data_IF_635121176500
#
_entry.id   IF_635121176500
#
_cell.length_a   1.000
_cell.length_b   1.000
_cell.length_c   1.000
_cell.angle_alpha   90.00
_cell.angle_beta   90.00
_cell.angle_gamma   90.00
#
_symmetry.space_group_name_H-M   'P 1'
#
loop_
_entity.id
_entity.type
_entity.pdbx_description
1 polymer ?
#
# COMPACT_ATOMS: atom_id res chain seq x y z
N UNK A 1 -4.68 32.93 -7.49
CA UNK A 1 -4.73 31.90 -6.31
C UNK A 1 -5.98 30.82 -6.36
N UNK A 2 -7.09 31.82 -7.10
CA UNK A 2 -8.79 30.77 -7.58
C UNK A 2 -8.15 30.21 -8.27
N UNK A 3 -7.60 30.38 -9.85
CA UNK A 3 -7.25 29.22 -10.74
C UNK A 3 -6.44 27.91 -10.55
N UNK A 4 -5.10 28.55 -9.14
CA UNK A 4 -4.43 26.87 -8.98
C UNK A 4 -5.14 26.14 -8.40
N UNK A 5 -5.94 26.55 -7.01
CA UNK A 5 -7.19 25.52 -6.68
C UNK A 5 -8.49 25.16 -7.19
N UNK A 6 -8.92 26.08 -8.50
CA UNK A 6 -9.84 25.14 -9.12
C UNK A 6 -8.90 23.59 -9.99
N UNK A 7 -7.45 24.18 -10.17
CA UNK A 7 -6.70 22.73 -10.88
C UNK A 7 -6.60 21.49 -10.02
N UNK A 8 -6.64 22.39 -9.05
CA UNK A 8 -6.63 21.13 -7.68
C UNK A 8 -7.85 20.34 -7.38
N UNK A 9 -8.56 21.10 -7.20
CA UNK A 9 -10.57 20.25 -6.66
C UNK A 9 -10.60 19.82 -8.03
N UNK A 10 -10.84 20.52 -9.00
CA UNK A 10 -11.95 19.78 -10.52
C UNK A 10 -10.96 18.29 -10.87
N UNK A 11 -10.26 18.00 -10.78
CA UNK A 11 -9.86 16.41 -11.08
C UNK A 11 -10.19 15.96 -9.81
N UNK A 12 -10.22 16.15 -8.46
CA UNK A 12 -10.48 15.24 -7.32
C UNK A 12 -11.92 15.16 -7.36
N UNK A 13 -13.04 16.52 -7.20
CA UNK A 13 -14.08 16.40 -7.90
C UNK A 13 -15.20 15.85 -8.95
N UNK A 14 -14.23 15.70 -10.09
CA UNK A 14 -14.84 14.75 -11.21
C UNK A 14 -14.38 13.17 -10.88
N UNK A 15 -13.25 12.74 -10.38
CA UNK A 15 -12.87 11.78 -10.18
C UNK A 15 -13.80 11.15 -8.66
N UNK A 16 -14.32 11.51 -7.68
CA UNK A 16 -14.94 11.47 -7.02
C UNK A 16 -16.53 11.09 -7.46
N UNK A 17 -16.94 11.98 -8.24
CA UNK A 17 -18.28 11.79 -9.07
C UNK A 17 -18.49 10.81 -9.79
N UNK A 18 -17.21 10.42 -10.70
CA UNK A 18 -17.26 9.77 -11.67
C UNK A 18 -17.29 7.81 -11.01
N UNK A 19 -16.66 8.02 -9.64
CA UNK A 19 -16.64 6.79 -8.91
C UNK A 19 -17.67 6.30 -7.51
N UNK A 20 -18.66 7.79 -7.39
CA UNK A 20 -19.89 8.25 -6.69
C UNK A 20 -19.83 7.95 -5.22
N UNK A 21 -18.01 8.10 -4.83
CA UNK A 21 -17.86 8.36 -3.67
C UNK A 21 -17.55 9.75 -2.78
N UNK A 22 -17.99 9.67 -1.53
CA UNK A 22 -17.22 10.86 -1.05
C UNK A 22 -16.54 10.62 -0.45
N UNK A 23 -15.73 12.17 -0.11
CA UNK A 23 -13.92 11.88 0.30
C UNK A 23 -14.18 11.97 1.85
N UNK A 24 -13.27 10.94 1.99
CA UNK A 24 -12.93 10.57 3.59
C UNK A 24 -11.90 11.58 4.09
N UNK A 25 -11.83 12.35 5.08
CA UNK A 25 -11.04 13.33 5.97
C UNK A 25 -9.59 12.64 5.34
N UNK A 26 -9.25 11.07 5.00
CA UNK A 26 -8.07 10.92 5.18
C UNK A 26 -7.51 10.97 3.51
N UNK A 27 -8.48 11.06 2.75
CA UNK A 27 -8.34 11.47 1.34
C UNK A 27 -8.01 13.26 1.23
N UNK A 28 -8.24 13.41 1.97
CA UNK A 28 -8.13 15.27 1.70
C UNK A 28 -7.03 15.85 2.27
N UNK A 29 -6.01 14.58 3.17
CA UNK A 29 -4.95 15.63 3.61
C UNK A 29 -3.71 15.75 2.45
N UNK A 30 -3.62 15.06 0.72
CA UNK A 30 -2.75 15.69 -0.05
C UNK A 30 -3.65 17.46 -0.70
N UNK A 31 -4.91 17.39 -0.65
CA UNK A 31 -5.28 17.92 -1.54
C UNK A 31 -5.19 19.24 -0.64
N UNK A 32 -5.46 18.93 0.46
CA UNK A 32 -5.59 20.83 1.52
C UNK A 32 -3.98 20.67 1.48
N UNK A 33 -2.79 19.89 2.00
CA UNK A 33 -1.31 20.30 1.53
C UNK A 33 -1.18 21.43 0.33
N UNK A 34 -1.83 20.19 -0.96
CA UNK A 34 -1.48 21.54 -2.04
C UNK A 34 -2.18 22.51 -2.01
N UNK A 35 -3.59 22.77 -1.33
CA UNK A 35 -3.69 24.22 -1.44
C UNK A 35 -2.98 25.52 -0.47
N UNK A 36 -2.97 24.82 0.59
CA UNK A 36 -1.45 25.17 1.49
C UNK A 36 -0.51 25.79 0.89
N UNK A 37 0.17 24.70 0.06
CA UNK A 37 1.73 25.42 -0.72
C UNK A 37 1.48 26.22 -2.02
N UNK A 38 -0.06 26.41 -2.45
CA UNK A 38 -0.44 27.66 -3.40
C UNK A 38 -0.60 28.65 -2.59
N UNK A 39 -0.83 28.78 -1.34
CA UNK A 39 -0.66 30.04 -0.64
C UNK A 39 0.74 30.34 -0.24
N UNK A 40 1.32 29.63 0.19
CA UNK A 40 2.88 29.69 0.45
C UNK A 40 3.88 30.08 -0.63
N UNK A 41 3.52 29.24 -1.96
CA UNK A 41 3.93 30.00 -3.40
C UNK A 41 4.12 30.91 -3.48
N UNK A 42 2.22 31.75 -3.57
CA UNK A 42 1.79 33.07 -4.00
C UNK A 42 2.36 34.28 -2.98
N UNK A 43 2.75 33.91 -1.82
CA UNK A 43 3.26 34.80 -1.13
C UNK A 43 4.35 34.91 -1.11
N UNK A 44 5.54 33.84 -1.72
CA UNK A 44 6.59 34.21 -1.49
C UNK A 44 7.09 34.72 -3.20
N UNK A 45 6.05 34.53 -4.35
CA UNK A 45 5.89 35.24 -5.60
C UNK A 45 5.11 36.52 -5.60
N UNK A 46 4.86 36.77 -4.90
CA UNK A 46 4.37 38.19 -4.52
C UNK A 46 5.39 39.13 -3.52
N UNK A 47 6.40 38.39 -2.41
CA UNK A 47 7.51 39.25 -2.01
C UNK A 47 8.55 39.39 -3.20
N UNK A 48 8.88 38.39 -4.06
CA UNK A 48 10.11 38.66 -4.82
C UNK A 48 9.81 39.45 -5.94
N UNK A 49 8.45 39.49 -6.49
CA UNK A 49 7.54 40.60 -6.87
C UNK A 49 7.69 42.03 -6.77
N UNK A 50 7.51 42.56 -5.17
CA UNK A 50 8.05 43.59 -4.76
C UNK A 50 9.50 43.89 -4.85
N UNK A 51 10.60 43.07 -4.88
CA UNK A 51 11.75 43.12 -4.95
C UNK A 51 12.61 43.40 -6.14
N UNK A 52 11.66 42.51 -7.70
CA UNK A 52 12.22 42.56 -8.94
C UNK A 52 10.84 42.69 -9.45
N UNK A 53 11.54 43.03 -10.99
CA UNK A 53 10.75 43.74 -12.37
C UNK A 53 9.89 42.26 -12.57
N UNK A 54 8.34 42.57 -13.10
CA UNK A 54 8.11 41.08 -13.51
C UNK A 54 8.46 40.27 -14.75
N UNK A 55 9.35 40.85 -15.59
CA UNK A 55 10.18 40.09 -16.23
C UNK A 55 11.55 39.74 -16.17
N UNK A 56 11.81 39.38 -14.99
CA UNK A 56 12.76 39.25 -14.12
C UNK A 56 11.97 38.01 -13.24
N UNK A 57 11.21 38.27 -12.17
CA UNK A 57 11.11 37.92 -11.53
C UNK A 57 9.92 36.43 -11.84
N UNK A 58 9.42 36.51 -12.84
CA UNK A 58 8.25 35.34 -12.72
C UNK A 58 9.29 34.15 -13.74
N UNK A 59 10.33 34.58 -14.43
CA UNK A 59 11.13 33.12 -15.33
C UNK A 59 12.14 32.96 -13.80
N UNK A 60 12.75 33.96 -12.82
CA UNK A 60 13.49 33.33 -11.87
C UNK A 60 12.82 32.09 -11.12
N UNK A 61 11.97 32.75 -10.43
CA UNK A 61 10.98 32.08 -10.02
C UNK A 61 10.85 30.24 -10.39
N UNK A 62 9.88 30.21 -11.81
CA UNK A 62 10.10 29.34 -12.91
C UNK A 62 11.32 28.38 -12.51
N UNK A 63 12.88 29.32 -12.59
CA UNK A 63 13.69 28.22 -12.70
C UNK A 63 13.75 27.63 -11.40
N UNK A 64 13.59 28.51 -10.34
CA UNK A 64 13.73 27.96 -8.79
C UNK A 64 12.92 27.10 -8.63
N UNK A 65 11.76 26.91 -8.90
CA UNK A 65 10.88 26.15 -8.38
C UNK A 65 11.18 24.72 -9.64
N UNK A 66 11.80 24.86 -10.47
CA UNK A 66 12.17 23.92 -11.76
C UNK A 66 13.32 23.14 -10.36
N UNK A 67 14.31 23.79 -10.40
CA UNK A 67 15.48 23.12 -9.65
C UNK A 67 15.34 22.72 -8.14
N UNK A 68 14.37 22.83 -7.34
CA UNK A 68 14.36 22.95 -6.08
C UNK A 68 12.82 21.79 -5.55
N UNK A 69 12.16 21.55 -6.96
CA UNK A 69 11.17 20.92 -6.86
C UNK A 69 11.06 19.94 -7.94
N UNK A 70 11.22 20.13 -8.94
CA UNK A 70 11.39 19.52 -9.96
C UNK A 70 12.39 18.20 -9.99
N UNK A 71 13.72 18.98 -10.08
CA UNK A 71 14.74 18.15 -10.15
C UNK A 71 14.81 17.43 -8.82
N UNK A 72 14.72 17.58 -7.75
CA UNK A 72 14.23 16.86 -6.91
C UNK A 72 14.01 15.00 -7.17
N UNK A 73 13.04 14.68 -8.20
CA UNK A 73 12.77 13.70 -8.14
C UNK A 73 14.40 12.68 -8.94
N UNK A 74 14.62 13.29 -9.32
CA UNK A 74 16.03 12.91 -10.42
C UNK A 74 17.44 12.49 -9.42
N UNK A 75 16.76 13.16 -7.86
CA UNK A 75 18.36 12.91 -7.39
C UNK A 75 18.01 11.44 -6.57
N UNK A 76 19.03 10.71 -6.06
CA UNK A 76 18.99 9.49 -5.20
C UNK A 76 18.71 9.98 -3.47
N UNK A 77 18.73 11.20 -3.53
CA UNK A 77 18.72 11.93 -2.06
C UNK A 77 17.50 12.02 -1.89
N UNK A 78 16.59 10.78 -1.20
CA UNK A 78 14.88 10.42 -1.30
C UNK A 78 14.28 11.66 -0.12
N UNK A 79 15.35 12.49 0.55
CA UNK A 79 14.72 13.48 1.35
C UNK A 79 14.61 14.66 0.76
N UNK A 80 14.95 15.23 -0.28
CA UNK A 80 14.92 16.10 -1.18
C UNK A 80 13.21 16.16 -1.90
N UNK A 81 13.16 15.39 -2.62
CA UNK A 81 11.91 15.02 -2.76
C UNK A 81 10.45 14.70 -1.91
N UNK A 82 10.99 14.53 -0.51
CA UNK A 82 9.75 14.44 0.33
C UNK A 82 9.47 15.64 1.21
N UNK A 83 11.13 16.27 1.58
CA UNK A 83 10.92 17.95 1.54
C UNK A 83 9.90 19.00 0.57
N UNK A 84 10.58 18.81 -0.63
CA UNK A 84 9.86 19.73 -1.96
C UNK A 84 8.03 19.27 -1.53
N UNK A 85 7.58 18.00 -1.06
CA UNK A 85 6.20 17.65 -1.37
C UNK A 85 5.96 17.41 -2.63
N UNK A 86 7.04 16.54 -3.22
CA UNK A 86 6.67 15.37 -3.99
C UNK A 86 6.51 13.49 -3.60
N UNK A 87 5.56 13.79 -3.69
CA UNK A 87 5.02 12.18 -3.25
C UNK A 87 5.08 10.99 -4.52
N UNK A 88 6.11 10.37 -4.10
CA UNK A 88 6.60 9.62 -4.95
C UNK A 88 5.77 8.40 -5.49
N UNK A 89 4.78 7.98 -5.12
CA UNK A 89 4.05 7.02 -5.73
C UNK A 89 2.31 6.97 -5.35
N UNK A 90 1.56 6.79 -6.53
CA UNK A 90 0.39 6.45 -6.18
C UNK A 90 -0.14 6.40 -5.09
N UNK A 91 -0.88 6.58 -4.33
CA UNK A 91 -1.62 5.49 -3.01
C UNK A 91 -2.37 4.35 -3.28
N UNK A 92 -2.01 3.28 -3.10
CA UNK A 92 -2.70 2.15 -3.46
C UNK A 92 -4.12 2.22 -2.31
N UNK A 93 -4.58 0.78 -3.06
CA UNK A 93 -5.96 0.88 -2.98
C UNK A 93 -5.94 0.35 -0.57
N UNK A 94 -6.46 1.28 -0.32
CA UNK A 94 -6.76 0.71 1.23
C UNK A 94 -5.14 2.51 1.84
N UNK A 95 -4.42 2.79 1.01
CA UNK A 95 -3.69 3.42 1.60
C UNK A 95 -4.02 4.96 1.89
N UNK A 96 -3.53 5.52 3.33
CA UNK A 96 -3.48 7.14 2.59
C UNK A 96 -2.26 7.91 3.48
N UNK A 97 -2.39 8.97 3.42
CA UNK A 97 -1.19 9.94 3.27
C UNK A 97 -1.17 10.05 5.49
N UNK A 98 -0.35 9.72 5.92
CA UNK A 98 0.13 9.88 7.23
C UNK A 98 0.01 11.55 7.56
N UNK A 99 -0.67 11.96 8.42
CA UNK A 99 -0.51 13.56 8.49
C UNK A 99 0.97 13.63 9.07
N UNK A 100 2.27 13.02 9.41
CA UNK A 100 3.04 13.38 9.73
C UNK A 100 4.54 13.27 8.42
N UNK A 101 3.50 12.80 7.19
CA UNK A 101 4.58 12.53 6.22
C UNK A 101 3.93 13.61 4.84
N UNK A 102 2.74 14.69 5.73
CA UNK A 102 2.18 16.18 5.02
C UNK A 102 3.35 17.32 5.39
N UNK A 103 2.99 16.99 6.63
CA UNK A 103 3.79 18.28 7.65
C UNK A 103 5.05 18.73 7.06
N UNK A 104 6.25 18.20 6.62
CA UNK A 104 7.78 18.73 6.44
C UNK A 104 7.27 19.54 4.91
N UNK A 105 6.86 19.41 4.04
CA UNK A 105 7.09 20.22 2.62
C UNK A 105 6.26 21.57 3.58
N UNK A 106 4.74 21.25 4.33
CA UNK A 106 4.24 22.57 4.86
C UNK A 106 5.41 23.81 5.98
N UNK A 107 6.09 22.62 6.41
CA UNK A 107 7.05 23.11 7.22
C UNK A 107 8.54 24.25 6.16
N UNK A 108 9.01 23.49 5.22
CA UNK A 108 10.07 24.39 4.57
C UNK A 108 8.70 25.10 3.86
N UNK A 109 8.37 25.17 3.08
CA UNK A 109 7.76 26.10 2.02
C UNK A 109 6.75 27.48 2.88
N UNK A 110 5.87 26.83 3.65
CA UNK A 110 5.25 27.39 4.65
C UNK A 110 6.20 28.71 5.79
N UNK A 111 6.97 27.86 6.07
CA UNK A 111 8.60 29.00 6.77
C UNK A 111 9.01 29.58 6.08
N UNK A 112 9.26 29.64 4.67
CA UNK A 112 9.66 30.89 3.78
C UNK A 112 9.19 31.16 3.47
N UNK A 113 7.32 31.05 3.10
CA UNK A 113 6.84 32.34 3.28
C UNK A 113 5.92 32.62 4.49
N UNK A 114 5.99 32.59 5.48
CA UNK A 114 5.98 32.89 6.57
C UNK A 114 6.97 34.24 7.08
N UNK A 115 8.02 33.85 6.99
CA UNK A 115 9.44 34.35 6.96
C UNK A 115 9.14 35.63 6.11
N UNK A 116 8.77 35.60 4.34
CA UNK A 116 8.69 36.52 3.41
C UNK A 116 7.54 37.62 4.13
N UNK A 117 5.92 36.54 5.02
CA UNK A 117 5.11 37.59 5.15
C UNK A 117 5.42 38.46 6.39
N UNK A 118 6.13 37.87 7.32
CA UNK A 118 6.54 38.80 8.39
C UNK A 118 7.37 39.92 8.28
N UNK A 119 8.12 40.45 6.59
CA UNK A 119 8.67 41.58 6.53
C UNK A 119 7.54 43.04 6.14
N UNK A 120 6.45 42.29 5.71
CA UNK A 120 5.47 43.41 5.45
C UNK A 120 4.63 43.70 7.34
N UNK A 121 4.86 42.99 8.18
CA UNK A 121 4.04 43.23 9.13
C UNK A 121 4.16 44.31 9.70
N UNK A 122 3.47 45.21 10.33
CA UNK A 122 3.74 46.43 11.01
C UNK A 122 4.44 46.08 12.77
N UNK A 123 5.10 45.53 12.72
CA UNK A 123 5.93 45.36 13.77
C UNK A 123 6.97 46.61 14.45
N UNK A 124 6.92 46.86 15.14
CA UNK A 124 7.48 48.56 15.62
C UNK A 124 8.82 48.34 15.87
N UNK A 125 9.56 47.16 15.82
CA UNK A 125 10.69 47.03 16.06
C UNK A 125 11.52 46.32 14.72
N UNK A 126 12.09 47.21 13.81
CA UNK A 126 12.33 46.77 12.74
C UNK A 126 13.88 45.68 12.29
N UNK A 127 15.19 45.72 13.70
CA UNK A 127 15.62 44.54 13.85
C UNK A 127 14.91 42.91 14.33
N UNK A 128 14.10 42.75 15.45
CA UNK A 128 13.06 41.90 16.15
C UNK A 128 12.52 41.73 14.66
N UNK A 129 11.67 42.13 13.67
CA UNK A 129 11.09 41.68 12.42
C UNK A 129 12.12 41.29 11.40
N UNK A 130 13.47 41.40 10.85
CA UNK A 130 14.09 41.02 9.81
C UNK A 130 15.05 39.69 11.17
N UNK A 131 14.84 39.49 12.35
CA UNK A 131 15.22 38.52 12.93
C UNK A 131 14.63 37.40 12.89
N UNK A 132 13.03 37.93 12.82
CA UNK A 132 12.73 36.77 12.56
C UNK A 132 12.22 36.11 10.97
N UNK A 133 12.21 37.04 10.10
CA UNK A 133 11.91 37.02 9.23
C UNK A 133 13.21 36.21 8.60
N UNK A 134 14.66 35.90 9.17
CA UNK A 134 15.49 34.61 8.70
C UNK A 134 15.28 33.88 9.57
N UNK A 135 15.31 34.09 10.65
CA UNK A 135 15.48 32.58 11.88
C UNK A 135 13.92 31.93 11.26
N UNK A 136 12.67 32.06 11.10
CA UNK A 136 11.48 31.26 10.92
C UNK A 136 12.67 30.04 9.85
N UNK A 137 12.50 30.48 8.87
CA UNK A 137 12.34 29.96 7.51
C UNK A 137 13.56 28.75 7.82
N UNK A 138 14.80 28.98 8.68
CA UNK A 138 15.80 28.26 8.42
C UNK A 138 15.38 27.21 9.46
N UNK A 139 14.74 27.64 10.64
CA UNK A 139 14.44 26.63 11.77
C UNK A 139 13.12 25.85 11.67
N UNK A 140 12.61 26.06 9.89
CA UNK A 140 11.60 25.09 9.81
C UNK A 140 12.28 24.49 8.77
N UNK A 141 12.97 25.41 8.02
CA UNK A 141 13.97 23.78 7.04
C UNK A 141 14.64 23.22 7.78
N UNK A 142 15.35 23.34 8.61
CA UNK A 142 16.05 22.51 9.35
C UNK A 142 15.12 20.91 9.92
N UNK A 143 13.89 21.66 10.74
CA UNK A 143 12.82 20.83 11.04
C UNK A 143 12.26 19.74 10.20
N UNK A 144 11.91 20.69 8.81
CA UNK A 144 11.44 19.86 7.54
C UNK A 144 12.26 18.65 7.22
N UNK A 145 13.69 18.85 6.95
CA UNK A 145 14.76 18.15 6.95
C UNK A 145 15.08 16.97 7.40
N UNK A 146 15.27 16.83 9.03
CA UNK A 146 15.24 16.47 9.59
C UNK A 146 14.04 15.41 10.23
N UNK A 147 13.04 15.87 9.81
CA UNK A 147 11.79 14.94 9.91
C UNK A 147 12.10 13.63 8.62
N UNK A 148 12.33 14.02 7.68
CA UNK A 148 12.32 13.18 6.63
C UNK A 148 14.25 12.57 6.01
N UNK A 149 15.05 12.50 6.59
CA UNK A 149 16.52 11.96 6.80
C UNK A 149 16.22 10.41 6.49
N UNK A 150 15.60 10.10 7.53
CA UNK A 150 15.45 8.89 7.68
C UNK A 150 14.29 7.92 6.74
N UNK A 151 13.25 8.80 5.87
CA UNK A 151 12.79 8.36 5.04
C UNK A 151 13.25 7.26 3.75
N UNK A 152 12.74 6.08 3.60
CA UNK A 152 13.13 5.69 1.94
C UNK A 152 12.75 6.13 0.91
N UNK A 153 12.45 5.46 -0.16
CA UNK A 153 11.40 5.85 -1.34
C UNK A 153 10.02 6.01 -1.08
N UNK A 154 9.31 5.37 0.18
CA UNK A 154 7.95 6.07 0.00
C UNK A 154 7.95 6.83 1.80
N UNK A 155 7.17 8.28 1.54
CA UNK A 155 6.99 8.88 2.96
C UNK A 155 6.14 7.47 3.79
N UNK A 156 6.37 7.52 5.23
CA UNK A 156 4.93 7.06 5.97
C UNK A 156 4.11 7.07 5.64
N UNK A 157 3.37 5.72 5.23
CA UNK A 157 1.80 6.03 4.90
C UNK A 157 1.01 5.06 5.80
N UNK A 158 -0.12 5.08 5.87
CA UNK A 158 -1.05 4.36 6.33
C UNK A 158 -1.66 3.38 5.45
N UNK A 159 -1.90 2.30 6.07
CA UNK A 159 -2.54 0.97 5.33
C UNK A 159 -3.77 0.54 5.97
N UNK A 160 -4.74 0.03 5.33
CA UNK A 160 -5.90 -0.71 5.85
C UNK A 160 -7.18 0.91 6.27
N UNK A 161 -7.08 1.45 5.47
CA UNK A 161 -7.88 2.70 5.43
C UNK A 161 -9.13 2.31 4.36
N UNK A 162 -8.94 1.24 3.70
CA UNK A 162 -10.13 0.94 2.73
C UNK A 162 -11.34 0.28 3.59
N UNK A 163 -12.55 0.71 3.62
CA UNK A 163 -13.45 0.02 4.57
C UNK A 163 -14.11 -1.29 4.06
N UNK A 164 -14.08 -2.13 4.90
CA UNK A 164 -14.65 -3.52 4.79
C UNK A 164 -15.87 -3.74 5.13
N UNK A 165 -15.90 -5.12 4.07
CA UNK A 165 -17.85 -5.67 4.67
C UNK A 165 -17.31 -6.97 5.25
N UNK A 166 -17.68 -7.17 6.13
CA UNK A 166 -17.22 -8.82 6.86
C UNK A 166 -18.25 -9.81 6.99
N UNK A 167 -18.81 -10.38 6.99
CA UNK A 167 -19.31 -11.63 6.77
C UNK A 167 -19.14 -12.68 7.83
N UNK A 168 -19.84 -13.45 9.21
CA UNK A 168 -19.67 -14.63 9.09
C UNK A 168 -18.55 -14.87 10.39
N UNK A 169 -18.62 -15.90 11.12
CA UNK A 169 -17.88 -16.23 12.46
C UNK A 169 -17.18 -16.94 12.38
N UNK A 170 -17.21 -18.32 11.49
CA UNK A 170 -16.03 -18.92 11.52
C UNK A 170 -16.12 -19.98 10.00
N UNK A 171 -15.11 -19.67 9.04
CA UNK A 171 -14.31 -18.21 9.25
C UNK A 171 -15.36 -16.93 9.02
N UNK A 172 -15.06 -16.09 9.38
CA UNK A 172 -15.61 -14.57 9.54
C UNK A 172 -14.35 -14.16 7.81
N UNK A 173 -15.13 -13.49 7.22
CA UNK A 173 -14.91 -13.33 5.58
C UNK A 173 -14.87 -12.02 5.20
N UNK A 174 -13.67 -11.42 5.48
CA UNK A 174 -13.86 -9.62 5.05
C UNK A 174 -13.25 -9.13 3.67
N UNK A 175 -14.28 -8.17 2.81
CA UNK A 175 -13.59 -7.99 1.65
C UNK A 175 -14.08 -6.42 1.40
N UNK A 176 -13.06 -5.77 0.47
CA UNK A 176 -13.60 -4.03 0.78
C UNK A 176 -14.91 -3.82 -0.01
N UNK A 177 -15.48 -2.77 0.80
CA UNK A 177 -16.45 -2.03 0.73
C UNK A 177 -16.92 -1.98 -1.20
N UNK A 178 -15.96 -1.23 -2.11
CA UNK A 178 -15.66 -1.16 -3.31
C UNK A 178 -15.36 -1.82 -4.23
N UNK A 179 -15.05 -3.24 -3.47
CA UNK A 179 -15.03 -4.35 -4.01
C UNK A 179 -16.51 -4.74 -4.98
N UNK A 180 -16.03 -4.83 -6.27
CA UNK A 180 -17.75 -6.00 -7.19
C UNK A 180 -18.06 -7.32 -6.40
N UNK A 181 -17.14 -7.72 -5.13
CA UNK A 181 -17.13 -8.97 -4.49
C UNK A 181 -18.46 -8.78 -3.86
N UNK A 182 -19.74 -9.74 -3.82
CA UNK A 182 -20.64 -9.58 -3.06
C UNK A 182 -19.71 -10.96 -1.47
N UNK A 183 -19.47 -9.82 -0.43
CA UNK A 183 -19.10 -10.79 0.63
C UNK A 183 -19.46 -11.83 0.89
N UNK A 184 -20.62 -12.18 0.54
CA UNK A 184 -21.73 -13.80 0.96
C UNK A 184 -21.46 -14.56 0.16
N UNK A 185 -21.11 -14.62 -1.09
CA UNK A 185 -20.17 -14.89 -2.41
C UNK A 185 -18.51 -15.51 -2.08
N UNK A 186 -18.36 -15.12 -1.76
CA UNK A 186 -16.99 -15.24 -1.23
C UNK A 186 -16.88 -16.04 -0.21
N UNK A 187 -18.00 -15.87 0.75
CA UNK A 187 -17.60 -16.56 2.13
C UNK A 187 -18.08 -18.00 1.61
N UNK A 188 -19.11 -17.93 0.78
CA UNK A 188 -19.31 -19.17 0.10
C UNK A 188 -17.92 -20.31 -0.23
N UNK A 189 -17.50 -19.70 -1.49
CA UNK A 189 -16.50 -20.34 -2.11
C UNK A 189 -15.64 -20.91 -0.59
N UNK A 190 -15.33 -20.08 0.09
CA UNK A 190 -14.19 -20.25 1.24
C UNK A 190 -14.46 -21.08 2.00
N UNK A 191 -15.95 -21.24 2.34
CA UNK A 191 -16.24 -22.58 3.60
C UNK A 191 -16.57 -23.74 2.50
N UNK A 192 -16.92 -23.84 1.36
CA UNK A 192 -16.75 -24.98 0.41
C UNK A 192 -15.00 -24.99 0.08
N UNK A 193 -14.06 -24.78 0.06
CA UNK A 193 -12.86 -24.56 -0.04
C UNK A 193 -12.25 -25.51 1.38
N UNK A 194 -12.62 -25.22 2.36
CA UNK A 194 -12.07 -25.16 4.02
C UNK A 194 -13.49 -26.93 4.39
N UNK A 195 -14.01 -26.96 3.30
CA UNK A 195 -14.78 -28.19 4.02
C UNK A 195 -14.55 -29.25 2.88
N UNK A 196 -13.69 -28.86 1.46
CA UNK A 196 -13.11 -30.13 0.59
C UNK A 196 -11.84 -30.63 1.05
N UNK A 197 -11.11 -29.66 1.87
CA UNK A 197 -9.42 -29.48 2.62
C UNK A 197 -10.05 -30.47 3.72
N UNK A 198 -10.81 -30.17 4.69
CA UNK A 198 -11.24 -31.00 5.83
C UNK A 198 -11.89 -32.38 5.48
N UNK A 199 -12.52 -32.40 4.43
CA UNK A 199 -13.07 -33.88 3.85
C UNK A 199 -11.85 -35.01 3.90
N UNK A 200 -10.41 -34.10 3.32
CA UNK A 200 -9.76 -34.68 3.25
C UNK A 200 -8.58 -35.04 4.46
N UNK A 201 -8.88 -34.77 5.75
CA UNK A 201 -8.14 -34.42 6.58
C UNK A 201 -7.32 -33.34 7.11
N UNK A 202 -6.64 -32.46 6.18
CA UNK A 202 -6.70 -30.97 6.76
C UNK A 202 -7.40 -30.64 8.04
N UNK A 203 -7.05 -29.89 9.43
CA UNK A 203 -7.71 -30.06 10.29
C UNK A 203 -7.21 -28.07 10.61
N UNK A 204 -7.08 -27.35 9.61
CA UNK A 204 -6.85 -25.89 10.00
C UNK A 204 -8.05 -25.11 9.56
N UNK A 205 -7.92 -23.65 10.29
CA UNK A 205 -9.69 -23.49 10.23
C UNK A 205 -9.18 -22.29 10.65
N UNK A 206 -9.06 -21.27 9.77
CA UNK A 206 -8.55 -19.74 9.76
C UNK A 206 -10.20 -19.00 10.54
N UNK A 207 -10.02 -18.35 12.06
CA UNK A 207 -11.39 -17.49 12.36
C UNK A 207 -11.48 -16.48 11.71
N UNK A 208 -10.56 -15.48 10.61
CA UNK A 208 -10.68 -14.47 9.98
C UNK A 208 -9.79 -14.94 8.29
N UNK A 209 -10.60 -14.69 7.22
CA UNK A 209 -10.11 -14.20 5.87
C UNK A 209 -10.44 -13.37 5.39
N UNK A 210 -9.00 -11.77 5.11
CA UNK A 210 -9.44 -10.75 4.56
C UNK A 210 -8.36 -10.62 3.55
N UNK A 211 -9.28 -10.02 2.53
CA UNK A 211 -8.74 -9.22 1.21
C UNK A 211 -7.62 -8.67 1.62
N UNK A 212 -6.25 -8.88 1.00
CA UNK A 212 -4.99 -8.35 1.18
C UNK A 212 -4.88 -7.05 0.56
N UNK A 213 -6.23 -7.17 -0.45
CA UNK A 213 -6.37 -5.51 -1.20
C UNK A 213 -6.25 -4.15 -0.45
N UNK A 214 -6.86 -4.46 1.00
CA UNK A 214 -6.77 -2.65 1.58
C UNK A 214 -5.46 -2.80 2.47
N UNK A 215 -4.73 -3.83 2.23
CA UNK A 215 -3.43 -3.60 3.18
C UNK A 215 -2.45 -2.99 2.38
N UNK A 216 -2.70 -1.98 1.12
CA UNK A 216 -2.15 -1.35 0.47
C UNK A 216 -0.51 -1.88 0.06
N UNK A 217 0.82 -1.10 0.02
CA UNK A 217 1.81 -2.12 -0.80
C UNK A 217 2.74 -2.76 -0.03
N UNK A 218 2.61 -2.85 1.13
CA UNK A 218 3.16 -3.47 2.48
C UNK A 218 2.01 -4.86 2.86
N UNK A 219 1.72 -5.70 2.47
CA UNK A 219 0.67 -6.68 2.62
C UNK A 219 1.29 -7.77 3.71
N UNK A 220 0.79 -7.82 4.77
CA UNK A 220 1.12 -8.78 6.14
C UNK A 220 0.94 -10.01 5.52
N UNK A 221 1.78 -11.29 6.48
CA UNK A 221 1.97 -12.55 6.28
C UNK A 221 0.83 -12.87 6.02
N UNK A 222 0.09 -14.28 6.18
CA UNK A 222 -0.89 -15.06 6.86
C UNK A 222 -0.40 -15.44 8.03
N UNK A 223 -1.35 -15.37 8.91
CA UNK A 223 -0.97 -16.44 10.17
C UNK A 223 -1.94 -17.64 10.58
N UNK A 224 -1.72 -18.45 11.13
CA UNK A 224 -2.75 -19.58 11.66
C UNK A 224 -4.23 -19.11 11.61
N UNK A 225 -4.15 -18.14 12.45
CA UNK A 225 -5.82 -17.59 12.70
C UNK A 225 -6.17 -16.45 11.28
N UNK A 226 -5.12 -15.77 10.71
CA UNK A 226 -6.15 -14.67 9.97
C UNK A 226 -5.10 -14.93 8.58
N UNK A 227 -5.86 -15.59 7.71
CA UNK A 227 -5.56 -15.84 6.47
C UNK A 227 -5.69 -14.33 5.87
N UNK A 228 -4.75 -13.85 4.69
CA UNK A 228 -4.53 -12.45 4.14
C UNK A 228 -4.23 -13.26 2.59
N UNK A 229 -5.94 -12.54 1.74
CA UNK A 229 -5.45 -13.42 0.81
C UNK A 229 -6.11 -12.58 -0.61
N UNK A 230 -5.86 -12.80 -1.69
CA UNK A 230 -6.12 -12.15 -2.97
C UNK A 230 -7.50 -12.10 -3.20
N UNK A 231 -8.58 -11.92 -2.67
CA UNK A 231 -10.31 -12.19 -2.67
C UNK A 231 -10.58 -11.64 -3.72
N UNK A 232 -10.51 -10.67 -3.86
CA UNK A 232 -10.72 -9.64 -4.90
C UNK A 232 -10.23 -9.63 -6.30
N UNK A 233 -8.62 -9.86 -5.81
CA UNK A 233 -8.06 -10.06 -7.20
C UNK A 233 -8.49 -11.56 -8.29
N UNK A 234 -8.49 -12.33 -6.88
CA UNK A 234 -8.94 -13.87 -7.15
C UNK A 234 -10.31 -13.82 -7.97
N UNK A 235 -11.60 -13.33 -7.15
CA UNK A 235 -12.53 -13.54 -8.55
C UNK A 235 -12.72 -12.50 -9.45
N UNK A 236 -11.89 -11.83 -9.97
CA UNK A 236 -11.37 -10.89 -10.92
C UNK A 236 -10.73 -12.20 -11.87
N UNK A 237 -10.03 -12.86 -11.89
CA UNK A 237 -9.44 -13.47 -12.72
C UNK A 237 -9.95 -15.13 -12.37
N UNK A 238 -11.17 -15.65 -11.87
CA UNK A 238 -11.65 -16.76 -11.83
C UNK A 238 -10.97 -17.48 -11.04
N UNK A 239 -10.14 -17.16 -10.29
CA UNK A 239 -9.28 -18.07 -9.46
C UNK A 239 -9.65 -18.20 -7.78
N UNK A 240 -10.99 -17.48 -7.48
CA UNK A 240 -10.88 -17.37 -5.97
C UNK A 240 -10.39 -18.47 -5.17
N UNK A 241 -11.24 -19.48 -5.38
CA UNK A 241 -10.93 -20.97 -4.97
C UNK A 241 -9.70 -21.21 -5.06
N UNK A 242 -8.82 -20.98 -6.17
CA UNK A 242 -7.06 -21.38 -5.99
C UNK A 242 -6.49 -20.35 -5.18
N UNK A 243 -6.97 -18.99 -4.85
CA UNK A 243 -5.85 -18.48 -3.90
C UNK A 243 -6.42 -18.70 -2.33
N UNK A 244 -8.12 -19.08 -1.79
CA UNK A 244 -8.28 -19.59 -0.65
C UNK A 244 -7.50 -20.90 -0.71
N UNK A 245 -7.47 -22.09 -1.36
CA UNK A 245 -6.75 -22.87 -1.11
C UNK A 245 -4.76 -22.79 -1.18
N UNK A 246 -4.34 -21.87 -1.68
CA UNK A 246 -3.47 -21.85 -1.57
C UNK A 246 -2.60 -20.79 0.27
N UNK A 247 -4.00 -19.74 0.67
CA UNK A 247 -3.75 -19.76 1.94
C UNK A 247 -3.81 -20.95 2.95
N UNK A 248 -4.22 -21.92 2.65
CA UNK A 248 -4.01 -22.91 3.66
C UNK A 248 -2.82 -23.33 4.08
N UNK A 249 -2.05 -23.62 2.95
CA UNK A 249 -0.85 -24.14 3.03
C UNK A 249 0.27 -23.15 3.13
N UNK A 250 0.31 -23.41 4.94
CA UNK A 250 1.47 -22.14 5.31
C UNK A 250 2.75 -22.94 5.75
N UNK A 251 3.89 -22.97 5.22
CA UNK A 251 4.90 -23.37 5.93
C UNK A 251 5.92 -22.61 6.92
N UNK A 252 6.23 -22.62 7.62
CA UNK A 252 6.44 -22.47 9.52
C UNK A 252 7.94 -22.09 9.13
N UNK A 253 8.32 -22.07 7.96
CA UNK A 253 9.73 -21.54 7.65
C UNK A 253 9.91 -20.60 6.76
N UNK A 254 11.01 -19.93 5.81
CA UNK A 254 11.09 -18.76 4.96
C UNK A 254 11.82 -19.62 4.10
N UNK A 255 12.26 -20.80 3.93
CA UNK A 255 12.76 -21.71 2.90
C UNK A 255 12.06 -22.59 2.85
N UNK A 256 11.18 -23.17 2.07
CA UNK A 256 10.98 -24.46 1.38
C UNK A 256 11.28 -25.43 0.47
N UNK A 257 11.54 -26.69 0.77
CA UNK A 257 11.89 -27.51 -0.26
C UNK A 257 11.07 -27.56 -1.61
N UNK A 258 11.33 -27.17 -2.70
CA UNK A 258 10.22 -27.28 -3.28
C UNK A 258 9.36 -28.33 -3.79
N UNK A 259 9.70 -29.76 -3.64
CA UNK A 259 9.40 -30.69 -4.19
C UNK A 259 8.12 -31.15 -3.05
N UNK A 260 8.63 -30.89 -1.60
CA UNK A 260 7.24 -30.91 -0.70
C UNK A 260 6.59 -29.63 -0.93
N UNK A 261 7.10 -28.35 -1.50
CA UNK A 261 6.13 -26.98 -1.64
C UNK A 261 5.17 -27.66 -2.67
N UNK A 262 5.75 -27.84 -3.69
CA UNK A 262 4.99 -28.11 -4.76
C UNK A 262 3.73 -29.27 -4.70
N UNK A 263 4.53 -30.62 -3.77
CA UNK A 263 3.73 -31.50 -3.55
C UNK A 263 2.26 -31.56 -2.57
N UNK A 264 2.84 -30.41 -1.75
CA UNK A 264 1.08 -29.80 -0.75
C UNK A 264 0.08 -28.96 -1.68
N UNK A 265 0.91 -27.95 -2.45
CA UNK A 265 0.29 -27.16 -3.35
C UNK A 265 -0.72 -27.83 -4.35
N UNK A 266 0.05 -28.86 -5.40
CA UNK A 266 -0.70 -30.00 -6.04
C UNK A 266 -1.55 -30.71 -5.14
N UNK A 267 -1.07 -31.30 -4.29
CA UNK A 267 -2.51 -32.27 -3.30
C UNK A 267 -3.81 -31.30 -2.76
N UNK A 268 -3.50 -29.71 -2.61
CA UNK A 268 -4.44 -29.09 -1.96
C UNK A 268 -4.88 -28.50 -3.03
N UNK A 269 -4.64 -28.03 -4.15
CA UNK A 269 -5.61 -27.57 -5.52
C UNK A 269 -6.33 -28.85 -6.29
N UNK A 270 -5.83 -30.56 -6.33
CA UNK A 270 -6.44 -31.57 -6.71
C UNK A 270 -7.68 -31.64 -5.66
N UNK A 271 -7.42 -31.39 -4.39
CA UNK A 271 -8.74 -31.90 -3.45
C UNK A 271 -9.75 -30.58 -3.88
N UNK A 272 -9.05 -29.44 -4.05
CA UNK A 272 -10.46 -28.27 -3.88
C UNK A 272 -10.52 -28.43 -5.47
N UNK A 273 -10.03 -28.88 -6.27
CA UNK A 273 -10.71 -28.75 -7.69
C UNK A 273 -10.07 -28.16 -8.96
N UNK A 274 -8.92 -27.24 -7.98
CA UNK A 274 -8.31 -26.74 -8.70
C UNK A 274 -7.06 -26.65 -8.93
N UNK A 275 -7.05 -27.79 -9.64
CA UNK A 275 -5.63 -28.76 -10.26
C UNK A 275 -5.22 -27.94 -11.78
N UNK A 276 -6.28 -27.10 -12.15
CA UNK A 276 -6.16 -26.27 -13.74
C UNK A 276 -5.57 -25.35 -13.58
N UNK A 277 -5.69 -24.08 -12.66
CA UNK A 277 -5.34 -23.29 -11.94
C UNK A 277 -4.15 -23.50 -11.34
N UNK A 278 -3.71 -24.37 -10.60
CA UNK A 278 -1.90 -24.80 -10.49
C UNK A 278 -1.00 -25.28 -11.52
N UNK A 279 -1.82 -25.86 -12.20
CA UNK A 279 -0.97 -26.17 -13.41
C UNK A 279 -1.00 -24.86 -14.45
N UNK A 280 -1.44 -24.06 -14.65
CA UNK A 280 -1.05 -22.50 -15.16
C UNK A 280 -0.14 -22.14 -14.73
N UNK A 281 -0.23 -22.00 -13.38
CA UNK A 281 0.89 -20.98 -12.30
C UNK A 281 1.89 -21.59 -12.82
N UNK A 282 2.07 -23.13 -12.94
CA UNK A 282 3.47 -23.73 -12.94
C UNK A 282 4.19 -24.01 -14.42
N UNK A 283 3.32 -23.03 -15.29
CA UNK A 283 3.44 -23.41 -16.63
C UNK A 283 4.43 -22.38 -17.04
N UNK A 284 5.97 -22.83 -17.17
CA UNK A 284 7.25 -22.20 -17.71
C UNK A 284 8.23 -22.36 -16.63
N UNK A 285 7.97 -22.91 -15.26
CA UNK A 285 8.74 -23.19 -14.21
C UNK A 285 8.69 -24.95 -13.92
N UNK A 286 9.61 -25.16 -14.53
CA UNK A 286 10.55 -26.49 -14.22
C UNK A 286 11.31 -26.66 -13.18
N UNK A 287 11.04 -27.34 -12.03
CA UNK A 287 11.84 -28.10 -11.05
C UNK A 287 11.85 -29.07 -11.14
N UNK A 288 13.32 -29.30 -10.54
CA UNK A 288 13.70 -30.77 -10.39
C UNK A 288 12.66 -31.34 -9.25
N UNK A 289 12.53 -32.34 -9.99
CA UNK A 289 10.95 -33.34 -8.89
C UNK A 289 9.92 -33.65 -9.26
N UNK A 290 9.47 -33.22 -10.32
CA UNK A 290 8.24 -32.55 -10.57
C UNK A 290 7.81 -33.92 -11.00
N UNK A 291 8.13 -34.85 -11.38
CA UNK A 291 7.70 -36.11 -11.90
C UNK A 291 7.11 -37.01 -10.70
N UNK A 292 8.55 -36.65 -9.72
CA UNK A 292 8.21 -37.52 -8.30
C UNK A 292 6.65 -36.39 -7.13
N UNK A 293 6.73 -35.27 -7.26
CA UNK A 293 5.56 -34.77 -6.81
C UNK A 293 4.32 -35.47 -6.95
N UNK A 294 4.09 -35.53 -8.76
CA UNK A 294 2.87 -35.70 -9.39
C UNK A 294 2.54 -37.54 -8.80
N UNK A 295 3.57 -38.08 -8.76
CA UNK A 295 3.44 -39.99 -8.35
C UNK A 295 3.25 -39.83 -6.40
N UNK A 296 3.88 -38.98 -6.16
CA UNK A 296 3.46 -38.74 -4.44
C UNK A 296 1.97 -38.35 -4.43
N UNK A 297 1.74 -37.20 -5.15
CA UNK A 297 0.35 -36.51 -4.62
C UNK A 297 -1.01 -37.75 -5.30
N UNK A 298 -0.46 -38.73 -6.39
CA UNK A 298 -1.24 -39.45 -6.92
C UNK A 298 -1.44 -40.77 -5.69
N UNK A 299 -0.51 -40.62 -5.15
CA UNK A 299 -0.34 -41.74 -3.88
C UNK A 299 -1.23 -41.67 -2.62
N UNK A 300 -1.01 -40.36 -2.22
CA UNK A 300 -1.64 -39.90 -1.27
C UNK A 300 -3.27 -39.98 -1.24
N UNK A 301 -3.61 -39.27 -2.59
CA UNK A 301 -5.11 -39.44 -2.42
C UNK A 301 -5.95 -40.25 -2.81
N UNK A 302 -5.73 -41.42 -3.11
CA UNK A 302 -5.94 -42.74 -2.94
C UNK A 302 -6.02 -43.21 -1.79
N UNK A 303 -5.39 -42.97 -0.54
CA UNK A 303 -5.41 -43.38 1.05
C UNK A 303 -6.32 -42.47 1.70
N UNK A 304 -7.00 -43.20 2.77
CA UNK A 304 -7.89 -42.53 3.40
C UNK A 304 -7.84 -41.07 4.10
N UNK A 305 -9.04 -40.49 4.41
CA UNK A 305 -8.71 -38.99 4.77
C UNK A 305 -7.07 -38.97 5.80
N UNK A 306 -7.54 -39.65 6.79
CA UNK A 306 -7.09 -39.66 8.14
C UNK A 306 -5.15 -39.66 7.55
N UNK A 307 -5.06 -40.77 6.92
CA UNK A 307 -3.16 -40.81 6.41
C UNK A 307 -3.30 -39.49 5.30
N UNK A 308 -4.04 -38.91 4.64
CA UNK A 308 -3.71 -37.32 3.66
C UNK A 308 -3.41 -36.60 5.12
N UNK A 309 -4.02 -36.31 5.99
CA UNK A 309 -3.46 -35.46 6.72
C UNK A 309 -2.69 -35.81 7.64
N UNK A 310 -1.98 -36.43 8.23
CA UNK A 310 -1.00 -37.48 8.40
C UNK A 310 0.22 -36.89 7.73
N UNK A 311 -0.32 -37.14 6.16
CA UNK A 311 0.98 -37.07 5.77
C UNK A 311 1.43 -35.31 5.20
N UNK A 312 0.26 -34.40 4.96
CA UNK A 312 0.18 -33.46 4.92
C UNK A 312 1.21 -32.56 6.26
N UNK A 313 1.05 -33.02 7.54
CA UNK A 313 1.62 -32.58 8.28
C UNK A 313 3.25 -32.81 8.39
N UNK A 314 3.22 -34.56 7.66
CA UNK A 314 4.67 -34.92 7.75
C UNK A 314 5.07 -33.81 6.79
N UNK A 315 4.90 -33.69 6.27
CA UNK A 315 5.06 -32.86 4.63
C UNK A 315 5.32 -31.57 4.77
N UNK A 316 4.79 -31.04 5.47
CA UNK A 316 4.85 -29.26 6.18
C UNK A 316 6.11 -29.69 7.11
N UNK A 317 6.38 -30.51 7.89
CA UNK A 317 8.02 -30.58 8.87
C UNK A 317 9.04 -30.54 7.59
N UNK A 318 8.64 -31.09 6.87
CA UNK A 318 9.91 -32.41 5.99
C UNK A 318 10.55 -30.70 5.35
N UNK A 319 9.80 -30.27 4.44
CA UNK A 319 10.17 -29.30 3.19
C UNK A 319 10.90 -28.02 4.25
N UNK A 320 10.63 -27.96 5.93
CA UNK A 320 10.99 -27.21 6.18
C UNK A 320 12.42 -27.62 7.32
N UNK A 321 13.26 -28.71 6.82
CA UNK A 321 14.02 -29.46 7.14
C UNK A 321 15.55 -28.81 7.16
N UNK A 322 15.15 -28.87 5.38
CA UNK A 322 16.36 -28.38 4.63
C UNK A 322 16.74 -27.09 4.70
N UNK A 323 16.19 -26.00 5.60
CA UNK A 323 16.02 -24.76 5.80
C UNK A 323 17.13 -24.14 7.00
N UNK A 324 17.37 -25.02 7.88
CA UNK A 324 18.26 -25.04 9.14
C UNK A 324 19.33 -25.59 9.03
#
# INVERSE_FOLDING_TARGET
>A
MASAWIMLVLPVALALGNAAVLPTPASLGPLVMAMALCVAHATIGFGVGLLAPPVVAAPLMSVLVWVLVAFSWSTDAFWMRHVSGQYPTTLMFGEAATYGSLVPPLLLTGGIATGVALLWLPLRSRPVRGLLAATVPVICSVFAVQAVQGWEANPPLLAGQAPMDCVGDAPKVCVPQASPARVAAVRKEATSVLADLHSAGYAGTPEVIVDRLGEGRYPLPSTATTWRVGLTRGMQQGELRYQITRAAVQFPCLRVDPVHGNALMLWAATITGEEAAYNAHMKGRAFAGEKEVRRTVRQVLVSEPREQGKWYRQSLADGCRQSS
#
